data_IF_992550546143
#
_entry.id   IF_992550546143
#
_cell.length_a   1.000
_cell.length_b   1.000
_cell.length_c   1.000
_cell.angle_alpha   90.00
_cell.angle_beta   90.00
_cell.angle_gamma   90.00
#
_symmetry.space_group_name_H-M   'P 1'
#
loop_
_entity.id
_entity.type
_entity.pdbx_description
1 polymer ?
#
# COMPACT_ATOMS: atom_id res chain seq x y z
N UNK A 1 16.28 1.66 -1.09
CA UNK A 1 15.53 2.62 0.19
C UNK A 1 15.57 1.74 1.97
N UNK A 2 15.32 0.60 1.66
CA UNK A 2 15.66 -0.11 3.13
C UNK A 2 16.88 0.06 3.45
N UNK A 3 17.56 -0.48 3.02
CA UNK A 3 19.10 -0.52 3.67
C UNK A 3 19.04 0.88 4.54
N UNK A 4 19.09 1.97 3.33
CA UNK A 4 18.97 3.59 4.06
C UNK A 4 18.29 3.37 5.50
N UNK A 5 17.11 3.40 5.40
CA UNK A 5 16.36 3.16 6.81
C UNK A 5 16.95 2.63 8.01
N UNK A 6 17.28 0.88 7.16
CA UNK A 6 17.70 0.09 7.95
C UNK A 6 19.16 0.45 9.20
N UNK A 7 20.45 1.37 8.02
CA UNK A 7 21.50 2.06 8.91
C UNK A 7 21.10 3.06 9.76
N UNK A 8 20.12 4.12 9.41
CA UNK A 8 19.54 4.67 10.05
C UNK A 8 18.47 4.71 11.02
N UNK A 9 18.05 3.02 11.85
CA UNK A 9 17.76 2.51 12.82
C UNK A 9 18.23 2.25 13.80
N UNK A 10 19.99 2.06 13.31
CA UNK A 10 21.04 1.78 14.25
C UNK A 10 21.13 2.58 15.35
N UNK A 11 20.21 4.13 15.01
CA UNK A 11 20.65 5.09 15.92
C UNK A 11 19.86 4.98 17.33
N UNK A 12 20.54 4.85 18.42
CA UNK A 12 19.83 4.07 19.81
C UNK A 12 18.19 5.17 19.86
N UNK A 13 18.57 6.45 19.46
CA UNK A 13 17.80 7.13 19.47
C UNK A 13 16.90 8.27 19.29
N UNK A 14 15.48 8.74 18.96
CA UNK A 14 15.53 10.54 17.93
C UNK A 14 15.28 9.90 16.68
N UNK A 15 15.07 8.78 16.22
CA UNK A 15 14.73 8.24 14.97
C UNK A 15 13.63 7.75 14.67
N UNK A 16 12.65 7.71 14.04
CA UNK A 16 11.33 6.87 14.04
C UNK A 16 11.26 6.20 12.37
N UNK A 17 11.76 4.86 11.94
CA UNK A 17 11.75 4.30 10.65
C UNK A 17 10.58 4.65 10.24
N UNK A 18 10.29 5.23 9.14
CA UNK A 18 9.37 5.72 8.27
C UNK A 18 9.68 4.65 6.36
N UNK A 19 8.52 3.60 6.40
CA UNK A 19 9.04 2.86 5.15
C UNK A 19 8.04 3.11 4.02
N UNK A 20 8.91 3.10 2.56
CA UNK A 20 7.48 3.13 1.35
C UNK A 20 6.54 2.39 1.53
N UNK A 21 5.75 2.94 0.79
CA UNK A 21 4.57 1.78 0.63
C UNK A 21 3.22 2.07 -0.10
N UNK A 22 2.03 1.60 0.00
CA UNK A 22 0.79 2.24 -1.07
C UNK A 22 0.67 3.87 -0.78
N UNK A 23 1.07 4.29 0.36
CA UNK A 23 0.86 5.56 0.87
C UNK A 23 0.61 5.66 2.46
N UNK A 24 0.76 6.80 2.91
CA UNK A 24 -0.26 7.35 4.49
C UNK A 24 -1.39 7.45 5.02
N UNK A 25 -1.82 6.40 5.54
CA UNK A 25 -3.19 6.57 5.99
C UNK A 25 -3.45 7.04 7.35
N UNK A 26 -4.84 6.75 6.80
CA UNK A 26 -5.05 7.58 8.86
C UNK A 26 -5.40 8.87 9.05
N UNK A 27 -5.90 9.37 10.47
CA UNK A 27 -6.37 11.09 10.23
C UNK A 27 -5.23 11.98 10.60
N UNK A 28 -4.10 11.59 11.58
CA UNK A 28 -2.99 12.76 11.57
C UNK A 28 -2.22 12.84 10.79
N UNK A 29 -1.22 11.60 10.78
CA UNK A 29 -0.24 12.11 9.52
C UNK A 29 -0.22 12.35 8.19
N UNK A 30 -1.73 12.27 7.68
CA UNK A 30 -1.77 12.91 6.50
C UNK A 30 -2.59 13.97 6.80
N UNK A 31 -3.04 14.23 7.95
CA UNK A 31 -3.88 15.41 7.55
C UNK A 31 -3.21 16.92 8.54
N UNK A 32 -2.55 16.40 9.80
CA UNK A 32 -2.19 17.63 10.06
C UNK A 32 -1.26 18.52 9.67
N UNK A 33 -0.06 18.15 8.99
CA UNK A 33 0.53 18.69 8.00
C UNK A 33 0.23 19.63 7.40
N UNK A 34 -0.65 19.40 6.39
CA UNK A 34 -1.69 20.02 5.73
C UNK A 34 -2.56 21.25 6.25
N UNK A 35 -3.22 21.41 7.73
CA UNK A 35 -3.24 22.45 8.11
C UNK A 35 -1.99 23.47 8.70
N UNK A 36 -1.04 22.47 9.27
CA UNK A 36 -0.07 23.68 9.45
C UNK A 36 0.30 24.28 8.17
N UNK A 37 0.54 23.83 6.87
CA UNK A 37 0.86 24.22 5.70
C UNK A 37 -0.38 25.55 5.50
N UNK A 38 -1.76 25.10 5.89
CA UNK A 38 -3.38 26.14 5.35
C UNK A 38 -2.61 27.20 6.44
N UNK A 39 -2.64 27.18 8.22
CA UNK A 39 -2.07 28.29 8.81
C UNK A 39 -0.86 29.31 8.14
N UNK A 40 0.36 28.42 8.17
CA UNK A 40 1.47 29.21 8.01
C UNK A 40 1.13 30.22 6.71
N UNK A 41 0.23 29.50 5.28
CA UNK A 41 -0.06 30.58 4.19
C UNK A 41 -1.00 31.89 4.39
N UNK A 42 -1.79 31.49 6.02
CA UNK A 42 -2.41 32.48 6.48
C UNK A 42 -2.08 33.55 7.01
N UNK A 43 -0.31 33.71 7.47
CA UNK A 43 0.77 34.48 7.72
C UNK A 43 1.95 34.59 6.64
N UNK A 44 1.51 34.50 5.40
CA UNK A 44 2.32 34.81 4.33
C UNK A 44 3.69 34.05 4.33
N UNK A 45 3.38 33.16 4.83
CA UNK A 45 4.74 31.45 4.89
C UNK A 45 4.51 30.53 4.02
N UNK A 46 5.52 30.41 3.27
CA UNK A 46 4.85 28.63 3.08
C UNK A 46 5.50 27.63 3.40
N UNK A 47 5.20 26.30 3.64
CA UNK A 47 5.56 25.10 3.68
C UNK A 47 6.05 24.26 2.60
N UNK A 48 6.49 24.47 1.71
CA UNK A 48 6.80 23.96 0.09
C UNK A 48 7.76 22.84 0.26
N UNK A 49 7.79 22.41 1.46
CA UNK A 49 8.46 20.82 1.72
C UNK A 49 7.00 19.95 2.72
N UNK A 50 6.31 20.55 2.94
CA UNK A 50 5.66 19.68 3.60
C UNK A 50 4.55 19.10 2.22
N UNK A 51 3.98 20.19 1.32
CA UNK A 51 3.50 19.93 0.11
C UNK A 51 3.68 19.08 -0.74
N UNK A 52 4.96 19.47 -1.00
CA UNK A 52 5.82 18.44 -2.27
C UNK A 52 5.98 16.84 -1.12
N UNK A 53 5.71 16.49 0.17
CA UNK A 53 5.62 15.26 0.56
C UNK A 53 4.56 14.85 0.34
N UNK A 54 3.62 15.69 0.17
CA UNK A 54 1.81 15.25 0.49
C UNK A 54 1.48 14.86 -1.02
N UNK A 55 2.16 15.70 -2.42
CA UNK A 55 2.18 15.25 -3.80
C UNK A 55 2.69 14.09 -3.43
N UNK A 56 4.04 13.50 -3.81
CA UNK A 56 4.39 12.34 -3.33
C UNK A 56 3.15 11.60 -2.80
N UNK A 57 2.81 11.54 -1.45
CA UNK A 57 2.15 10.13 -0.75
C UNK A 57 0.75 10.42 -1.80
N UNK A 58 0.00 11.03 -1.81
CA UNK A 58 -1.06 10.90 -2.79
C UNK A 58 -0.53 10.49 -4.52
N UNK A 59 0.36 10.34 -4.58
CA UNK A 59 0.99 9.91 -6.12
C UNK A 59 1.13 8.35 -5.46
N UNK A 60 1.39 7.63 -4.21
CA UNK A 60 1.82 6.42 -4.14
C UNK A 60 0.92 5.68 -4.71
N UNK A 61 -0.17 5.47 -4.71
CA UNK A 61 -1.51 4.44 -5.18
C UNK A 61 -1.34 4.18 -6.33
N UNK A 62 -0.96 5.15 -6.80
CA UNK A 62 -1.20 4.90 -8.54
C UNK A 62 0.57 4.43 -9.09
N UNK A 63 1.44 4.57 -8.34
CA UNK A 63 2.62 4.50 -8.56
C UNK A 63 2.36 2.78 -8.43
N UNK A 64 2.30 2.30 -7.41
CA UNK A 64 2.02 0.81 -6.88
C UNK A 64 0.89 0.02 -7.91
N UNK A 65 -0.08 0.63 -8.34
CA UNK A 65 -0.79 0.12 -9.17
C UNK A 65 -0.22 -0.06 -10.56
N UNK A 66 0.55 0.97 -11.15
CA UNK A 66 0.99 0.26 -12.58
C UNK A 66 2.29 -0.45 -12.12
N UNK A 67 3.00 -0.58 -11.04
CA UNK A 67 4.15 -1.62 -11.26
C UNK A 67 3.62 -2.63 -10.93
N UNK A 68 2.26 -3.00 -10.25
CA UNK A 68 1.65 -4.40 -10.17
C UNK A 68 1.22 -4.59 -11.36
N UNK A 69 0.87 -4.06 -12.61
CA UNK A 69 -0.23 -3.86 -13.68
C UNK A 69 0.90 -4.29 -14.62
N UNK A 70 2.47 -3.70 -14.54
CA UNK A 70 3.75 -4.27 -15.13
C UNK A 70 4.46 -5.26 -14.88
N UNK A 71 3.86 -6.15 -13.92
CA UNK A 71 4.43 -7.62 -13.39
C UNK A 71 3.51 -8.63 -14.47
N UNK A 72 2.32 -8.25 -14.83
CA UNK A 72 1.15 -8.94 -15.26
C UNK A 72 1.82 -9.43 -17.12
N UNK A 73 1.07 -10.42 -17.67
CA UNK A 73 1.53 -10.70 -18.85
C UNK A 73 0.92 -9.78 -20.11
N UNK A 74 1.54 -9.47 -20.70
CA UNK A 74 1.10 -8.45 -21.81
C UNK A 74 -0.18 -8.65 -22.76
N UNK A 75 -0.36 -10.38 -22.74
CA UNK A 75 -1.61 -10.46 -23.34
C UNK A 75 -2.88 -10.79 -22.25
N UNK A 76 -2.55 -10.46 -21.65
CA UNK A 76 -4.12 -10.45 -20.36
C UNK A 76 -4.40 -9.19 -20.44
N UNK A 77 -5.81 -8.89 -21.16
CA UNK A 77 -6.54 -7.88 -21.42
C UNK A 77 -7.19 -7.69 -19.97
N UNK A 78 -7.99 -8.06 -19.36
CA UNK A 78 -8.42 -8.02 -18.16
C UNK A 78 -7.89 -8.39 -16.47
N UNK A 79 -6.68 -7.98 -15.98
CA UNK A 79 -5.77 -8.68 -15.27
C UNK A 79 -6.51 -8.84 -13.91
N UNK A 80 -6.65 -9.98 -13.43
CA UNK A 80 -7.10 -10.17 -11.88
C UNK A 80 -5.93 -10.21 -10.70
N UNK A 81 -6.62 -8.80 -10.08
CA UNK A 81 -5.56 -8.05 -8.81
C UNK A 81 -5.82 -8.70 -7.55
N UNK A 82 -5.55 -9.31 -6.68
CA UNK A 82 -5.48 -9.69 -5.15
C UNK A 82 -4.94 -8.24 -4.67
N UNK A 83 -5.61 -7.86 -3.48
CA UNK A 83 -5.28 -7.01 -2.88
C UNK A 83 -4.92 -7.27 -1.36
N UNK A 84 -3.88 -7.64 -0.76
CA UNK A 84 -3.48 -8.22 0.27
C UNK A 84 -3.32 -6.79 1.28
N UNK A 85 -4.38 -6.67 2.23
CA UNK A 85 -4.21 -5.89 3.47
C UNK A 85 -5.10 -4.67 3.05
N UNK A 86 -5.98 -4.10 3.51
CA UNK A 86 -6.83 -3.00 2.65
C UNK A 86 -7.15 -1.92 4.31
N UNK A 87 -6.83 -2.58 5.48
CA UNK A 87 -6.68 -1.34 6.66
C UNK A 87 -5.45 -0.61 6.41
N UNK A 88 -5.15 0.90 6.81
CA UNK A 88 -4.60 1.90 6.73
C UNK A 88 -3.11 1.72 7.30
N UNK A 89 -3.22 0.16 8.19
CA UNK A 89 -1.84 -0.44 9.44
C UNK A 89 -1.96 -1.35 9.24
N UNK A 90 -1.12 -2.43 10.19
CA UNK A 90 -0.96 -3.50 10.64
C UNK A 90 -1.68 -3.89 11.96
N UNK A 91 -2.28 -4.99 12.27
CA UNK A 91 -3.33 -5.29 13.72
C UNK A 91 -4.24 -4.23 14.05
N UNK A 92 -5.42 -3.52 12.46
CA UNK A 92 -6.20 -3.01 13.19
C UNK A 92 -7.03 -3.38 11.81
N UNK A 93 -8.69 -3.45 12.04
CA UNK A 93 -9.42 -3.41 10.71
C UNK A 93 -10.03 -1.88 9.95
N UNK A 94 -9.79 -0.83 10.47
CA UNK A 94 -9.72 0.61 10.17
C UNK A 94 -9.30 1.08 9.19
N UNK A 95 -10.65 0.37 7.73
CA UNK A 95 -10.14 1.27 6.51
C UNK A 95 -10.68 2.73 6.27
N UNK A 96 -10.70 3.68 7.21
CA UNK A 96 -11.28 4.96 7.35
C UNK A 96 -9.69 5.20 6.44
N UNK A 97 -9.23 6.41 5.45
CA UNK A 97 -8.88 7.20 4.80
C UNK A 97 -7.44 6.38 4.49
N UNK A 98 -7.73 4.56 4.16
CA UNK A 98 -6.70 4.11 3.68
C UNK A 98 -6.54 4.17 1.99
N UNK A 99 -4.91 4.27 1.95
CA UNK A 99 -4.67 4.72 0.31
C UNK A 99 -4.87 3.72 -0.69
N UNK A 100 -5.10 2.36 0.25
CA UNK A 100 -6.02 1.31 -0.71
C UNK A 100 -6.93 1.78 -1.43
N UNK A 101 -7.65 2.45 -1.06
CA UNK A 101 -8.85 2.63 -1.89
C UNK A 101 -8.96 3.59 -2.98
N UNK A 102 -7.85 4.30 -2.86
CA UNK A 102 -7.53 4.83 -4.53
C UNK A 102 -6.57 3.82 -5.13
N UNK A 103 -5.41 3.18 -4.61
CA UNK A 103 -5.32 1.65 -5.16
C UNK A 103 -6.52 1.08 -6.09
N UNK A 104 -7.07 0.55 -5.33
CA UNK A 104 -8.35 -0.24 -6.14
C UNK A 104 -8.70 0.53 -7.24
N UNK A 105 -9.21 1.63 -6.60
CA UNK A 105 -10.26 2.30 -7.81
C UNK A 105 -9.05 2.67 -8.95
N UNK A 106 -7.98 3.34 -9.09
CA UNK A 106 -7.21 3.31 -10.52
C UNK A 106 -6.93 1.77 -11.10
N UNK A 107 -6.63 0.34 -10.49
CA UNK A 107 -6.82 -0.78 -10.79
C UNK A 107 -8.33 -1.08 -11.54
N UNK A 108 -9.45 -0.56 -11.08
CA UNK A 108 -10.36 -0.71 -11.78
C UNK A 108 -10.85 -0.17 -13.20
N UNK A 109 -10.07 1.35 -13.01
CA UNK A 109 -9.91 2.33 -14.17
C UNK A 109 -9.01 1.61 -15.26
N UNK A 110 -8.08 1.29 -14.87
CA UNK A 110 -7.15 0.12 -15.97
C UNK A 110 -8.01 -0.98 -16.56
N UNK A 111 -9.12 -1.30 -15.97
CA UNK A 111 -9.56 -2.46 -16.39
C UNK A 111 -9.95 -3.79 -16.10
N UNK A 112 -8.76 -3.61 -14.61
CA UNK A 112 -8.40 -4.98 -13.94
C UNK A 112 -9.92 -5.43 -12.95
N UNK A 113 -9.80 -6.74 -12.92
CA UNK A 113 -10.85 -7.61 -11.86
C UNK A 113 -10.19 -7.38 -10.75
N UNK A 114 -10.56 -6.51 -9.32
CA UNK A 114 -10.04 -6.36 -8.26
C UNK A 114 -10.61 -7.42 -7.38
N UNK A 115 -10.00 -8.55 -6.30
CA UNK A 115 -10.18 -8.57 -5.35
C UNK A 115 -9.60 -8.09 -3.87
N UNK A 116 -10.33 -8.02 -2.90
CA UNK A 116 -9.39 -8.28 -1.46
C UNK A 116 -9.35 -9.04 -0.60
N UNK A 117 -8.35 -9.52 0.34
CA UNK A 117 -8.28 -10.29 1.40
C UNK A 117 -8.12 -9.59 2.51
N UNK A 118 -8.45 -9.45 3.90
CA UNK A 118 -7.94 -8.57 4.81
C UNK A 118 -8.66 -9.52 5.95
N UNK A 119 -7.55 -9.99 6.86
CA UNK A 119 -7.91 -11.25 8.27
C UNK A 119 -9.18 -10.37 9.19
N UNK A 120 -8.48 -8.71 9.20
CA UNK A 120 -9.83 -8.11 10.52
C UNK A 120 -10.55 -6.90 9.61
N UNK A 121 -10.73 -6.95 8.27
CA UNK A 121 -12.21 -6.29 7.64
C UNK A 121 -12.85 -7.40 7.24
N UNK A 122 -14.23 -7.47 7.80
CA UNK A 122 -15.15 -8.06 7.53
C UNK A 122 -15.51 -7.49 5.95
N UNK A 123 -16.55 -6.16 5.99
CA UNK A 123 -16.79 -5.53 4.81
C UNK A 123 -15.81 -4.45 4.33
N UNK A 124 -15.29 -4.03 3.27
CA UNK A 124 -15.12 -2.71 2.24
C UNK A 124 -15.73 -2.31 1.09
N UNK A 125 -16.01 -1.06 0.69
CA UNK A 125 -16.44 -0.81 -0.88
C UNK A 125 -17.60 -1.97 -1.08
N UNK A 126 -18.81 -2.13 -0.11
CA UNK A 126 -19.68 -3.14 -0.28
C UNK A 126 -19.58 -4.60 -0.59
N UNK A 127 -18.46 -5.15 -0.26
CA UNK A 127 -17.99 -6.26 -1.08
C UNK A 127 -17.18 -7.44 0.09
N UNK A 128 -17.08 -8.08 0.38
CA UNK A 128 -16.85 -9.14 1.57
C UNK A 128 -15.20 -9.52 0.97
N UNK A 129 -14.29 -9.94 1.98
CA UNK A 129 -12.94 -10.52 1.92
C UNK A 129 -12.96 -11.54 0.76
N UNK A 130 -12.33 -12.01 -0.20
CA UNK A 130 -11.96 -12.89 -1.35
C UNK A 130 -11.18 -14.26 0.23
N UNK A 131 -10.78 -15.35 -0.03
CA UNK A 131 -10.01 -16.65 -0.14
C UNK A 131 -8.65 -16.47 -0.64
N UNK A 132 -7.69 -16.74 -0.21
CA UNK A 132 -6.58 -16.56 -0.40
C UNK A 132 -6.27 -17.45 -1.47
N UNK A 133 -7.13 -18.42 -1.77
CA UNK A 133 -7.15 -19.07 -2.93
C UNK A 133 -7.72 -18.43 -4.37
N UNK A 134 -8.29 -17.29 -4.19
CA UNK A 134 -8.80 -16.65 -4.69
C UNK A 134 -7.87 -16.78 -6.07
N UNK A 135 -7.99 -17.13 -7.30
CA UNK A 135 -7.01 -16.83 -8.59
C UNK A 135 -6.80 -15.85 -8.81
N UNK A 136 -5.86 -15.37 -9.04
CA UNK A 136 -4.93 -13.76 -9.73
C UNK A 136 -3.90 -13.90 -10.38
N UNK A 137 -3.75 -13.17 -11.28
CA UNK A 137 -2.49 -12.98 -12.04
C UNK A 137 -1.50 -12.09 -11.19
N UNK A 138 -1.56 -11.09 -10.52
CA UNK A 138 -1.00 -10.77 -9.49
C UNK A 138 -1.64 -9.91 -8.18
N UNK A 139 -0.46 -10.27 -7.19
CA UNK A 139 -1.26 -10.00 -5.72
C UNK A 139 -0.11 -8.79 -5.54
N UNK A 140 -1.06 -7.49 -4.54
CA UNK A 140 -0.20 -6.49 -3.92
C UNK A 140 -0.31 -6.48 -2.44
N UNK A 141 0.61 -6.87 -1.51
CA UNK A 141 0.86 -6.67 -0.47
C UNK A 141 1.02 -5.72 0.59
N UNK A 142 -0.56 -4.71 0.03
CA UNK A 142 -0.60 -3.16 0.49
C UNK A 142 -0.44 -3.13 2.39
N UNK A 143 -1.02 -4.08 3.15
CA UNK A 143 -0.87 -4.53 4.16
C UNK A 143 -0.88 -5.32 5.23
N UNK A 144 0.73 -6.09 5.67
CA UNK A 144 0.65 -7.42 6.04
C UNK A 144 -0.03 -8.00 7.76
N UNK A 145 -1.46 -8.00 7.45
CA UNK A 145 -1.84 -8.11 8.78
C UNK A 145 -1.57 -9.67 9.23
N UNK A 146 -1.58 -9.75 10.66
CA UNK A 146 -1.67 -10.79 11.82
C UNK A 146 -2.21 -11.76 11.27
N UNK A 147 -1.95 -13.44 11.01
CA UNK A 147 -2.46 -14.24 10.92
C UNK A 147 -3.00 -14.34 9.04
N UNK A 148 -2.41 -13.70 8.27
CA UNK A 148 -2.40 -13.55 6.83
C UNK A 148 -1.21 -14.51 6.18
N UNK A 149 -1.49 -15.42 5.77
CA UNK A 149 -0.87 -16.52 5.14
C UNK A 149 -0.26 -16.59 3.63
N UNK A 150 0.56 -14.80 3.53
CA UNK A 150 0.93 -14.83 2.03
C UNK A 150 2.05 -15.52 1.20
N UNK A 151 2.94 -16.52 2.31
CA UNK A 151 3.70 -16.78 1.83
C UNK A 151 2.93 -18.23 0.70
N UNK A 152 2.07 -18.96 1.17
CA UNK A 152 1.31 -19.68 0.64
C UNK A 152 0.93 -19.15 -0.76
N UNK A 153 0.91 -18.31 -1.21
CA UNK A 153 0.92 -17.51 -2.50
C UNK A 153 2.09 -17.51 -3.56
N UNK A 154 3.26 -16.87 -2.93
CA UNK A 154 4.30 -17.15 -2.84
C UNK A 154 4.80 -18.67 -3.87
N UNK A 155 4.49 -19.54 -2.79
CA UNK A 155 4.74 -21.08 -3.22
C UNK A 155 3.74 -21.42 -4.36
N UNK A 156 2.54 -20.96 -4.71
CA UNK A 156 1.87 -20.78 -5.75
C UNK A 156 2.09 -21.00 -6.80
N UNK A 157 3.19 -19.76 -7.10
CA UNK A 157 3.79 -19.65 -8.68
C UNK A 157 3.04 -17.79 -8.89
N UNK A 158 2.06 -17.03 -7.35
CA UNK A 158 1.57 -15.95 -8.17
C UNK A 158 2.93 -14.97 -7.91
N UNK A 159 2.72 -13.74 -8.71
CA UNK A 159 3.64 -12.48 -8.76
C UNK A 159 3.29 -12.31 -7.75
N UNK A 160 3.72 -11.44 -6.49
CA UNK A 160 3.56 -10.24 -5.32
C UNK A 160 4.48 -9.15 -5.22
N UNK A 161 3.79 -8.22 -5.69
CA UNK A 161 4.25 -6.44 -5.17
C UNK A 161 4.09 -6.36 -3.83
N UNK A 162 5.16 -6.68 -2.86
CA UNK A 162 5.15 -6.38 -1.66
C UNK A 162 5.67 -4.78 -1.23
N UNK A 163 4.60 -4.26 -1.03
CA UNK A 163 4.95 -3.01 -0.01
C UNK A 163 5.26 -2.46 1.32
N UNK A 164 5.24 -3.91 1.84
CA UNK A 164 5.39 -4.01 3.51
C UNK A 164 6.98 -4.00 3.69
N UNK A 165 7.58 -4.88 2.29
CA UNK A 165 9.16 -5.45 2.46
C UNK A 165 8.85 -6.40 3.79
N UNK A 166 7.98 -7.46 3.85
CA UNK A 166 7.83 -8.18 4.92
C UNK A 166 8.29 -9.06 4.31
N UNK A 167 8.21 -9.87 3.32
CA UNK A 167 8.69 -11.11 2.57
C UNK A 167 10.16 -10.79 1.70
N UNK A 168 11.23 -11.02 2.29
CA UNK A 168 12.29 -10.33 1.77
C UNK A 168 12.94 -11.77 1.59
N UNK A 169 13.47 -11.57 0.13
CA UNK A 169 13.96 -12.80 -0.59
C UNK A 169 13.16 -14.11 -0.77
N UNK A 170 11.83 -13.93 -1.12
CA UNK A 170 10.78 -14.65 -1.64
C UNK A 170 11.09 -14.80 -3.22
N UNK A 171 11.14 -16.32 -3.42
CA UNK A 171 10.88 -16.13 -4.78
C UNK A 171 9.20 -16.00 -5.68
N UNK A 172 9.41 -14.93 -6.96
CA UNK A 172 7.98 -14.70 -7.17
C UNK A 172 7.90 -13.31 -6.27
N UNK A 173 8.43 -12.63 -5.46
CA UNK A 173 8.08 -11.57 -4.87
C UNK A 173 9.17 -10.62 -5.36
N UNK A 174 8.39 -9.38 -5.36
CA UNK A 174 9.11 -7.98 -5.79
C UNK A 174 8.97 -6.77 -4.73
N UNK A 175 9.77 -5.96 -4.00
CA UNK A 175 9.66 -5.25 -3.31
C UNK A 175 9.21 -3.83 -3.92
N UNK A 176 8.61 -2.92 -3.35
CA UNK A 176 8.27 -1.99 -3.36
C UNK A 176 9.31 -0.62 -3.83
#
# INVERSE_FOLDING_TARGET
MHEVIDAASSKPYGFMPFRPGVGVGGHCIPIDPLYLTWWASKKGNKADFISAADAVNQSMPRYVAKRALAMVDLSIINPRVLILGVAYKPGVGDVRETPVAELRDYLLAQGAEVAWHDPLVSIWNDSEPVDLEWKCDVAILATSQPGMNVKALAEQGIQILDCTNSLKNMPGVTAL
#
